data_IF_159425802783
#
_entry.id   IF_159425802783
#
_cell.length_a   1.000
_cell.length_b   1.000
_cell.length_c   1.000
_cell.angle_alpha   90.00
_cell.angle_beta   90.00
_cell.angle_gamma   90.00
#
_symmetry.space_group_name_H-M   'P 1'
#
loop_
_entity.id
_entity.type
_entity.pdbx_description
1 polymer ?
#
# COMPACT_ATOMS: atom_id res chain seq x y z
N UNK A 1 -16.89 -2.96 -14.70
CA UNK A 1 -16.29 -3.41 -13.28
C UNK A 1 -17.34 -3.36 -12.84
N UNK A 2 -17.79 -4.12 -10.96
CA UNK A 2 -18.44 -3.61 -10.23
C UNK A 2 -18.41 -2.99 -9.23
N UNK A 3 -19.08 -1.93 -9.10
CA UNK A 3 -19.41 -0.78 -7.84
C UNK A 3 -18.92 -1.35 -6.32
N UNK A 4 -19.49 -2.59 -5.96
CA UNK A 4 -18.98 -3.03 -4.49
C UNK A 4 -17.98 -3.92 -4.69
N UNK A 5 -18.25 -5.00 -5.35
CA UNK A 5 -16.85 -5.97 -5.65
C UNK A 5 -15.40 -5.21 -5.48
N UNK A 6 -15.24 -4.62 -6.50
CA UNK A 6 -13.65 -4.53 -7.05
C UNK A 6 -13.12 -3.58 -6.19
N UNK A 7 -13.76 -2.30 -5.48
CA UNK A 7 -13.39 -1.62 -4.63
C UNK A 7 -12.79 -2.64 -3.04
N UNK A 8 -13.36 -3.11 -2.92
CA UNK A 8 -13.35 -4.17 -2.11
C UNK A 8 -12.28 -5.33 -1.94
N UNK A 9 -12.03 -5.99 -2.89
CA UNK A 9 -11.27 -6.94 -3.36
C UNK A 9 -9.95 -5.98 -3.44
N UNK A 10 -9.91 -4.90 -4.49
CA UNK A 10 -8.53 -3.85 -4.01
C UNK A 10 -8.15 -3.93 -2.91
N UNK A 11 -9.19 -3.17 -2.03
CA UNK A 11 -8.73 -2.75 -0.62
C UNK A 11 -8.20 -3.55 0.43
N UNK A 12 -9.10 -5.17 0.13
CA UNK A 12 -8.49 -5.73 1.26
C UNK A 12 -6.68 -6.51 0.67
N UNK A 13 -6.50 -6.77 -0.95
CA UNK A 13 -5.44 -6.77 -1.02
C UNK A 13 -4.57 -5.44 -0.61
N UNK A 14 -4.46 -5.14 -0.89
CA UNK A 14 -3.31 -3.71 -0.81
C UNK A 14 -3.52 -3.41 0.75
N UNK A 15 -4.68 -3.92 1.64
CA UNK A 15 -4.71 -3.90 3.40
C UNK A 15 -3.50 -5.09 3.53
N UNK A 16 -3.84 -6.18 3.35
CA UNK A 16 -2.57 -7.28 3.30
C UNK A 16 -1.57 -7.36 2.91
N UNK A 17 -1.24 -6.20 2.00
CA UNK A 17 0.31 -6.11 0.98
C UNK A 17 0.97 -4.93 2.00
N UNK A 18 0.06 -3.86 2.83
CA UNK A 18 0.72 -3.23 3.73
C UNK A 18 0.93 -4.14 4.98
N UNK A 19 -0.13 -4.77 5.56
CA UNK A 19 0.55 -5.79 6.62
C UNK A 19 1.76 -6.43 6.70
N UNK A 20 2.16 -7.35 4.91
CA UNK A 20 3.20 -7.79 4.87
C UNK A 20 4.61 -7.27 4.72
N UNK A 21 4.00 -5.73 4.00
CA UNK A 21 5.34 -4.77 4.17
C UNK A 21 5.47 -4.53 5.40
N UNK A 22 4.77 -3.86 6.14
CA UNK A 22 4.92 -3.31 7.81
C UNK A 22 5.67 -4.64 8.60
N UNK A 23 5.35 -5.70 8.59
CA UNK A 23 5.95 -7.03 9.09
C UNK A 23 7.77 -7.13 8.59
N UNK A 24 7.48 -7.14 7.34
CA UNK A 24 8.98 -7.21 6.52
C UNK A 24 10.01 -5.91 6.97
N UNK A 25 9.68 -4.97 6.90
CA UNK A 25 10.34 -3.74 7.89
C UNK A 25 10.69 -3.51 8.95
N UNK A 26 9.63 -4.56 9.89
CA UNK A 26 10.35 -4.87 11.18
C UNK A 26 11.17 -5.59 11.11
N UNK A 27 11.15 -7.01 10.64
CA UNK A 27 12.16 -8.13 11.15
C UNK A 27 13.14 -8.29 10.38
N UNK A 28 13.21 -7.69 8.70
CA UNK A 28 13.96 -8.04 8.01
C UNK A 28 14.19 -6.42 7.14
N UNK A 29 14.73 -5.34 7.87
CA UNK A 29 14.56 -3.88 7.38
C UNK A 29 15.90 -3.83 6.17
N UNK A 30 16.89 -4.35 6.28
CA UNK A 30 17.83 -3.89 5.43
C UNK A 30 17.14 -4.82 3.84
N UNK A 31 16.88 -5.83 4.21
CA UNK A 31 16.42 -6.70 2.64
C UNK A 31 15.43 -6.07 2.45
N UNK A 32 14.53 -5.30 3.05
CA UNK A 32 13.71 -4.54 2.32
C UNK A 32 14.05 -3.31 2.00
N UNK A 33 14.85 -3.01 2.33
CA UNK A 33 14.93 -1.35 1.92
C UNK A 33 15.75 -2.13 0.09
N UNK A 34 16.86 -3.06 0.46
CA UNK A 34 17.34 -3.34 -0.73
C UNK A 34 16.40 -3.80 -1.73
N UNK A 35 15.52 -4.55 -1.43
CA UNK A 35 14.76 -4.59 -2.70
C UNK A 35 13.47 -3.25 -3.35
N UNK A 36 13.14 -2.41 -2.40
CA UNK A 36 12.69 -0.66 -2.34
C UNK A 36 13.94 -0.12 -3.63
N UNK A 37 14.63 -0.44 -2.96
CA UNK A 37 16.38 0.07 -3.79
C UNK A 37 16.16 -0.70 -5.31
N UNK A 38 15.47 -1.34 -6.00
CA UNK A 38 15.98 -1.77 -7.41
C UNK A 38 14.46 -1.08 -8.22
N UNK A 39 13.51 -0.64 -7.75
CA UNK A 39 12.25 -0.23 -8.21
C UNK A 39 12.30 1.39 -8.15
N UNK A 40 12.84 1.66 -6.91
CA UNK A 40 13.26 3.48 -7.20
C UNK A 40 14.94 3.83 -7.78
N UNK A 41 15.05 4.00 -8.95
CA UNK A 41 15.90 4.76 -9.50
C UNK A 41 15.91 6.62 -8.99
N UNK A 42 17.43 7.15 -7.96
CA UNK A 42 17.71 8.61 -8.21
C UNK A 42 16.79 8.99 -6.83
N UNK A 43 16.64 7.67 -6.05
CA UNK A 43 16.47 8.28 -4.35
C UNK A 43 17.41 7.79 -3.17
N UNK A 44 17.62 8.75 -2.61
CA UNK A 44 18.87 8.36 -1.61
C UNK A 44 18.38 7.91 -0.28
N UNK A 45 17.95 6.93 0.04
CA UNK A 45 17.60 6.14 1.59
C UNK A 45 18.08 6.83 2.15
N UNK A 46 19.80 6.73 2.41
CA UNK A 46 20.55 6.99 3.34
C UNK A 46 20.13 8.28 4.12
N UNK A 47 19.12 9.14 3.92
CA UNK A 47 18.92 10.75 4.15
C UNK A 47 17.25 10.86 4.73
N UNK A 48 16.52 9.59 4.26
CA UNK A 48 15.57 8.92 4.49
C UNK A 48 14.56 7.55 5.45
N UNK A 49 15.37 6.82 5.08
CA UNK A 49 15.39 5.81 6.09
C UNK A 49 15.38 5.89 7.33
N UNK A 50 14.08 5.50 8.04
CA UNK A 50 13.92 5.18 9.72
C UNK A 50 13.36 3.98 9.81
N UNK A 51 14.13 2.66 10.18
CA UNK A 51 13.37 1.46 10.20
C UNK A 51 12.47 1.21 11.52
N UNK A 52 12.17 2.01 12.50
CA UNK A 52 12.06 1.85 13.89
C UNK A 52 10.37 1.97 13.30
N UNK A 53 9.65 0.79 13.40
CA UNK A 53 8.34 0.90 13.26
C UNK A 53 7.27 -0.07 14.54
N UNK A 54 6.36 0.92 14.72
CA UNK A 54 6.14 -0.01 15.98
C UNK A 54 5.05 -1.06 15.28
N UNK A 55 4.13 -1.87 16.02
CA UNK A 55 2.87 -2.81 15.94
C UNK A 55 1.94 -2.07 15.60
N UNK A 56 1.38 -0.25 16.46
CA UNK A 56 0.67 0.31 16.41
C UNK A 56 0.66 1.05 14.68
N UNK A 57 1.89 1.39 14.27
CA UNK A 57 2.46 2.09 13.02
C UNK A 57 2.00 0.69 11.84
N UNK A 58 2.17 -0.50 11.79
CA UNK A 58 1.59 -1.48 10.90
C UNK A 58 -0.30 -1.45 10.93
N UNK A 59 -1.03 -1.38 12.48
CA UNK A 59 -2.39 -1.30 12.46
C UNK A 59 -2.89 -0.05 11.76
N UNK A 60 -2.40 1.07 12.02
CA UNK A 60 -2.32 2.08 11.54
C UNK A 60 -2.63 1.85 9.86
N UNK A 61 -1.12 1.15 9.40
CA UNK A 61 -1.22 1.36 7.93
C UNK A 61 -1.86 0.96 7.35
N UNK A 62 -2.60 -0.47 7.60
CA UNK A 62 -3.78 -1.51 7.34
C UNK A 62 -4.83 -0.67 6.90
N UNK A 63 -5.44 -0.37 8.04
CA UNK A 63 -6.35 0.19 8.06
C UNK A 63 -6.45 1.56 6.99
N UNK A 64 -5.06 2.28 7.27
CA UNK A 64 -5.47 3.69 6.36
C UNK A 64 -5.18 3.04 4.58
N UNK A 65 -4.33 2.40 4.42
CA UNK A 65 -4.42 1.78 3.08
C UNK A 65 -5.53 0.62 2.59
N UNK A 66 -6.68 0.22 3.72
CA UNK A 66 -7.39 -0.24 2.89
C UNK A 66 -8.45 1.06 2.58
N UNK A 67 -8.76 1.72 3.82
CA UNK A 67 -9.61 2.91 3.60
C UNK A 67 -9.13 3.71 2.04
N UNK A 68 -8.21 4.34 1.94
CA UNK A 68 -7.58 5.04 0.74
C UNK A 68 -7.82 4.00 -0.60
N UNK A 69 -7.10 2.63 -0.74
CA UNK A 69 -7.32 2.02 -1.32
C UNK A 69 -8.50 1.90 -2.27
N UNK A 70 -9.28 1.55 -1.21
CA UNK A 70 -11.52 1.43 -1.29
C UNK A 70 -12.02 2.85 -2.29
N UNK A 71 -11.42 3.79 -1.66
CA UNK A 71 -12.16 5.31 -1.79
C UNK A 71 -11.21 5.26 -3.80
N UNK A 72 -9.87 4.98 -3.35
CA UNK A 72 -9.60 5.39 -4.94
C UNK A 72 -10.26 4.60 -5.81
N UNK A 73 -10.31 3.18 -5.36
CA UNK A 73 -10.56 2.26 -6.73
C UNK A 73 -12.34 2.51 -6.96
N UNK A 74 -12.96 2.81 -5.99
CA UNK A 74 -14.21 3.29 -6.16
C UNK A 74 -14.81 4.43 -7.12
N UNK A 75 -13.50 5.46 -6.74
CA UNK A 75 -13.63 7.03 -7.60
C UNK A 75 -12.98 6.26 -9.18
N UNK A 76 -11.75 5.49 -9.59
CA UNK A 76 -11.66 5.06 -10.43
C UNK A 76 -12.97 4.63 -11.38
N UNK A 77 -13.61 3.12 -10.94
CA UNK A 77 -14.59 2.49 -11.20
C UNK A 77 -15.97 3.46 -11.53
N UNK A 78 -15.81 4.56 -11.23
CA UNK A 78 -16.66 5.06 -11.51
C UNK A 78 -16.61 6.22 -13.03
N UNK A 79 -15.29 6.91 -13.06
CA UNK A 79 -14.76 7.11 -14.12
C UNK A 79 -14.60 6.80 -15.10
N UNK A 80 -14.29 5.51 -15.32
CA UNK A 80 -13.98 4.02 -16.02
C UNK A 80 -15.54 3.90 -16.74
N UNK A 81 -16.59 3.73 -15.21
CA UNK A 81 -18.04 3.46 -15.96
C UNK A 81 -18.51 4.67 -17.11
N UNK A 82 -18.22 5.90 -16.50
CA UNK A 82 -18.60 6.92 -17.11
C UNK A 82 -17.73 7.30 -18.71
N UNK A 83 -16.45 6.53 -19.05
CA UNK A 83 -15.88 7.15 -20.02
C UNK A 83 -15.86 6.05 -20.68
N UNK A 84 -15.88 4.92 -20.33
CA UNK A 84 -15.55 3.29 -21.34
C UNK A 84 -16.93 2.98 -21.42
N UNK A 85 -18.15 3.47 -21.56
CA UNK A 85 -19.40 3.39 -21.57
C UNK A 85 -19.60 3.39 -23.25
#
# INVERSE_FOLDING_TARGET
MNESKTPLAVATFLALASLVCGLAIMLIPDLSLSLVKTWTHGIDYSTIWNPTVTFADIIVGVISAFIASYIATLVFVKIYKAIAK
#
